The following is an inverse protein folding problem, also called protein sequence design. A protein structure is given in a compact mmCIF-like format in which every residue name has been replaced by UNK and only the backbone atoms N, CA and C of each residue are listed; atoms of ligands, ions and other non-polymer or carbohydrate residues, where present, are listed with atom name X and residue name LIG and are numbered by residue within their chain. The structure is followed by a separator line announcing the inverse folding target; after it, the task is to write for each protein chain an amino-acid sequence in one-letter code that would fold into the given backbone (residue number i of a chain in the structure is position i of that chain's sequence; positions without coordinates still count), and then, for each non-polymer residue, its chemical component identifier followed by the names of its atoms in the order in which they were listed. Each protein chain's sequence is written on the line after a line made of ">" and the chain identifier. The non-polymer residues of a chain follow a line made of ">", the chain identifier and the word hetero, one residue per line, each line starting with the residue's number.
data_IF_568490526996
#
_entry.id   IF_568490526996
#
_cell.length_a   1.000
_cell.length_b   1.000
_cell.length_c   1.000
_cell.angle_alpha   90.00
_cell.angle_beta   90.00
_cell.angle_gamma   90.00
#
_symmetry.space_group_name_H-M   'P 1'
#
loop_
_entity.id
_entity.type
_entity.pdbx_description
1 polymer ?
#
# COMPACT_ATOMS: atom_id res chain seq x y z
N UNK A 1 21.95 25.72 -16.55
CA UNK A 1 21.89 25.03 -15.48
C UNK A 1 20.68 24.49 -15.66
N UNK A 2 20.73 22.87 -15.29
CA UNK A 2 19.86 22.02 -16.05
C UNK A 2 18.97 22.51 -14.62
N UNK A 3 16.94 22.52 -15.00
CA UNK A 3 16.09 22.82 -13.98
C UNK A 3 15.96 21.80 -12.84
N UNK A 4 16.02 22.20 -12.12
CA UNK A 4 15.91 21.31 -10.77
C UNK A 4 14.18 20.50 -10.90
N UNK A 5 14.09 19.56 -10.93
CA UNK A 5 13.14 18.31 -10.67
C UNK A 5 12.82 18.69 -9.47
N UNK A 6 11.24 19.12 -9.53
CA UNK A 6 10.39 19.23 -8.02
C UNK A 6 9.35 18.36 -8.04
N UNK A 7 9.71 17.64 -6.83
CA UNK A 7 9.46 16.25 -6.24
C UNK A 7 8.28 16.37 -5.29
N UNK A 8 7.09 15.87 -4.81
CA UNK A 8 7.08 15.66 -3.11
C UNK A 8 5.87 14.39 -2.73
N UNK A 9 5.86 14.07 -2.00
CA UNK A 9 5.15 12.77 -0.99
C UNK A 9 3.95 13.61 0.03
N UNK A 10 2.64 13.76 -0.84
CA UNK A 10 1.33 14.48 -0.08
C UNK A 10 0.71 13.00 1.12
N UNK A 11 0.55 13.77 2.01
CA UNK A 11 -0.56 12.24 2.80
C UNK A 11 -0.67 13.44 4.54
N UNK A 12 -1.46 12.55 5.18
CA UNK A 12 -2.09 13.12 6.30
C UNK A 12 -1.74 11.64 7.06
N UNK A 13 -1.06 11.36 8.16
CA UNK A 13 0.23 12.14 8.75
C UNK A 13 1.70 11.51 7.29
N UNK A 14 1.97 12.65 7.49
CA UNK A 14 3.88 12.11 6.29
C UNK A 14 4.91 12.89 7.13
N UNK A 15 5.39 12.82 8.29
CA UNK A 15 6.55 13.50 8.97
C UNK A 15 7.28 12.47 8.89
N UNK A 16 6.85 11.05 9.09
CA UNK A 16 7.94 10.14 9.07
C UNK A 16 8.31 8.90 7.72
N UNK A 17 8.00 9.71 6.55
CA UNK A 17 7.68 9.31 5.15
C UNK A 17 9.54 9.32 5.05
N UNK A 18 10.18 8.27 4.42
CA UNK A 18 11.34 7.80 4.06
C UNK A 18 11.56 8.45 2.11
N UNK A 19 10.33 8.77 1.72
CA UNK A 19 10.73 8.51 0.49
C UNK A 19 11.19 9.87 -0.18
N UNK A 20 11.62 11.13 0.72
CA UNK A 20 12.74 12.14 0.26
C UNK A 20 13.85 11.71 0.36
N UNK A 21 14.27 10.81 1.53
CA UNK A 21 15.27 9.99 1.46
C UNK A 21 16.17 8.76 0.52
N UNK A 22 14.77 8.66 -0.20
CA UNK A 22 14.94 7.12 -1.37
C UNK A 22 15.32 8.01 -2.41
N UNK A 23 14.36 8.90 -2.83
CA UNK A 23 14.63 9.54 -3.83
C UNK A 23 15.68 10.69 -4.15
N UNK A 24 16.26 10.69 -3.19
CA UNK A 24 17.69 11.66 -3.65
C UNK A 24 18.83 10.46 -3.63
N UNK A 25 18.47 8.96 -3.16
CA UNK A 25 19.47 8.61 -3.19
C UNK A 25 19.34 7.85 -4.64
N UNK A 26 17.92 7.79 -5.08
CA UNK A 26 17.77 7.14 -6.56
C UNK A 26 18.37 8.75 -7.42
N UNK A 27 18.14 9.66 -7.10
CA UNK A 27 18.63 10.69 -7.96
C UNK A 27 19.99 10.82 -8.21
N UNK A 28 20.68 10.83 -6.90
CA UNK A 28 22.18 10.87 -7.05
C UNK A 28 22.45 9.62 -7.62
N UNK A 29 22.29 8.11 -8.02
CA UNK A 29 22.79 6.98 -8.51
C UNK A 29 22.50 7.32 -10.15
N UNK A 30 21.71 8.28 -10.49
CA UNK A 30 21.27 8.30 -12.01
C UNK A 30 21.84 9.99 -12.49
N UNK A 31 22.75 10.71 -11.55
CA UNK A 31 22.89 11.96 -11.98
C UNK A 31 21.69 12.68 -12.36
N UNK A 32 20.91 12.71 -11.25
CA UNK A 32 19.88 13.70 -11.70
C UNK A 32 19.80 14.85 -10.28
N UNK A 33 19.33 16.33 -10.45
CA UNK A 33 18.85 17.25 -9.66
C UNK A 33 17.40 17.06 -9.46
N UNK A 34 16.99 16.98 -7.72
CA UNK A 34 15.89 16.92 -7.71
C UNK A 34 15.39 17.21 -6.57
N UNK A 35 14.18 18.36 -6.04
CA UNK A 35 13.95 18.81 -4.77
C UNK A 35 12.81 17.74 -4.76
N UNK A 36 12.93 17.10 -3.29
CA UNK A 36 11.82 16.34 -2.71
C UNK A 36 11.54 16.70 -1.66
N UNK A 37 9.97 17.00 -1.19
CA UNK A 37 9.87 17.08 0.02
C UNK A 37 8.03 16.20 0.24
N UNK A 38 8.28 16.23 1.93
CA UNK A 38 7.03 15.69 2.82
C UNK A 38 5.84 16.74 2.71
N UNK A 39 5.08 16.70 2.39
CA UNK A 39 3.61 17.92 2.50
C UNK A 39 2.62 17.26 3.11
N UNK A 40 2.40 17.65 4.48
CA UNK A 40 0.96 17.51 4.90
C UNK A 40 0.02 17.70 4.30
N UNK A 41 -1.10 17.09 3.63
CA UNK A 41 -2.01 17.26 2.81
C UNK A 41 -3.41 16.53 3.55
N UNK A 42 -4.11 17.32 4.51
CA UNK A 42 -5.52 16.57 4.45
C UNK A 42 -6.54 16.19 3.71
N UNK A 43 -7.42 15.35 3.25
CA UNK A 43 -8.47 14.64 2.36
C UNK A 43 -9.33 15.92 2.05
N UNK A 44 -9.85 16.88 3.05
CA UNK A 44 -10.56 18.57 2.45
C UNK A 44 -9.67 18.92 1.53
N UNK A 45 -8.32 18.96 1.44
CA UNK A 45 -7.66 20.10 1.08
C UNK A 45 -7.12 19.47 -0.50
N UNK A 46 -7.17 18.25 -0.47
CA UNK A 46 -6.18 17.15 -1.73
C UNK A 46 -6.65 18.16 -2.56
N UNK A 47 -7.33 18.73 -3.66
CA UNK A 47 -8.44 19.11 -4.64
C UNK A 47 -7.33 20.45 -5.12
N UNK A 48 -7.25 21.07 -4.09
CA UNK A 48 -7.15 22.14 -4.25
C UNK A 48 -4.84 22.79 -3.90
N UNK A 49 -4.85 21.36 -2.99
CA UNK A 49 -3.48 21.16 -2.93
C UNK A 49 -2.55 20.63 -3.82
N UNK A 50 -3.31 19.65 -4.63
CA UNK A 50 -2.39 18.80 -5.94
C UNK A 50 -2.18 19.86 -6.75
N UNK A 51 -3.80 20.99 -7.01
CA UNK A 51 -3.32 22.15 -8.15
C UNK A 51 -2.30 23.14 -7.85
N UNK A 52 -2.11 23.45 -6.90
CA UNK A 52 -1.21 24.46 -6.15
C UNK A 52 0.24 24.00 -6.58
N UNK A 53 0.54 22.59 -6.08
CA UNK A 53 1.74 21.86 -6.06
C UNK A 53 1.81 22.28 -7.59
N UNK A 54 1.24 21.52 -8.56
CA UNK A 54 1.23 21.53 -10.12
C UNK A 54 1.46 22.98 -10.34
N UNK A 55 1.12 24.06 -10.09
CA UNK A 55 0.93 25.40 -10.39
C UNK A 55 2.35 26.27 -9.76
N UNK A 56 2.85 25.77 -9.13
CA UNK A 56 4.57 25.93 -8.16
C UNK A 56 5.40 25.35 -8.91
N UNK A 57 4.96 24.54 -9.90
CA UNK A 57 5.94 24.23 -10.64
C UNK A 57 6.89 22.66 -10.52
N UNK A 58 5.73 21.60 -9.43
CA UNK A 58 5.73 20.69 -9.09
C UNK A 58 5.64 19.54 -10.50
N UNK A 59 6.25 18.18 -10.91
CA UNK A 59 6.20 17.69 -12.03
C UNK A 59 5.64 16.62 -11.74
N UNK A 60 5.65 15.73 -10.28
CA UNK A 60 5.36 14.47 -9.47
C UNK A 60 5.19 14.57 -8.12
N UNK A 61 3.54 14.12 -7.42
CA UNK A 61 3.70 14.19 -6.36
C UNK A 61 3.53 12.38 -6.39
N UNK A 62 3.71 11.63 -5.30
CA UNK A 62 3.53 10.34 -4.74
C UNK A 62 2.74 10.95 -3.76
N UNK A 63 1.03 9.91 -3.71
CA UNK A 63 0.49 10.20 -2.84
C UNK A 63 0.48 8.79 -1.93
N UNK A 64 0.22 8.87 -0.71
CA UNK A 64 0.21 8.41 0.46
C UNK A 64 -1.25 8.17 1.28
N UNK A 65 -1.25 7.38 2.68
CA UNK A 65 -2.60 7.71 3.49
C UNK A 65 -3.04 9.09 4.10
N UNK A 66 -3.77 9.31 3.78
CA UNK A 66 -5.52 8.48 3.59
C UNK A 66 -5.83 8.78 1.71
N UNK A 67 -4.66 9.52 1.06
CA UNK A 67 -4.84 10.41 -0.17
C UNK A 67 -5.26 9.45 -1.49
N UNK A 68 -4.80 7.70 -1.14
CA UNK A 68 -4.86 7.52 -2.88
C UNK A 68 -6.05 7.26 -3.63
N UNK A 69 -7.15 7.35 -2.70
CA UNK A 69 -8.46 6.75 -3.48
C UNK A 69 -8.98 8.03 -4.01
N UNK A 70 -8.87 9.35 -3.36
CA UNK A 70 -8.86 10.85 -4.20
C UNK A 70 -7.99 11.21 -5.49
N UNK A 71 -6.78 10.51 -5.18
CA UNK A 71 -5.38 10.71 -6.14
C UNK A 71 -6.35 9.76 -7.73
N UNK A 72 -6.77 8.70 -7.19
CA UNK A 72 -7.34 8.11 -8.43
C UNK A 72 -8.68 8.53 -9.29
N UNK A 73 -9.79 9.14 -8.25
CA UNK A 73 -10.77 9.87 -8.82
C UNK A 73 -10.26 11.18 -9.19
N UNK A 74 -9.23 11.57 -8.85
CA UNK A 74 -9.05 13.23 -9.75
C UNK A 74 -8.53 13.40 -10.56
N UNK A 75 -7.62 12.23 -11.25
CA UNK A 75 -6.63 12.29 -12.29
C UNK A 75 -7.33 11.89 -13.91
N UNK A 76 -6.96 12.58 -14.86
CA UNK A 76 -7.66 13.30 -15.91
C UNK A 76 -7.35 11.74 -16.91
N UNK A 77 -6.27 11.09 -16.41
CA UNK A 77 -5.86 9.91 -17.05
C UNK A 77 -5.11 9.00 -16.05
N UNK A 78 -5.38 7.38 -15.89
CA UNK A 78 -5.00 6.30 -15.03
C UNK A 78 -4.37 5.70 -15.78
N UNK A 79 -3.04 5.13 -15.22
CA UNK A 79 -2.66 3.76 -15.35
C UNK A 79 -3.75 2.51 -15.26
N UNK A 80 -3.50 1.58 -16.47
CA UNK A 80 -4.62 0.30 -15.90
C UNK A 80 -4.63 -0.60 -14.65
N UNK A 81 -3.56 -0.34 -13.70
CA UNK A 81 -3.33 -0.63 -12.80
C UNK A 81 -3.97 0.66 -11.18
N UNK A 82 -4.11 1.77 -11.56
CA UNK A 82 -4.89 2.68 -10.86
C UNK A 82 -6.42 2.48 -11.41
N UNK A 83 -6.41 2.40 -12.51
CA UNK A 83 -7.85 2.17 -12.88
C UNK A 83 -8.68 1.04 -12.49
N UNK A 84 -7.95 -0.55 -12.12
CA UNK A 84 -8.21 -1.62 -11.87
C UNK A 84 -8.63 -1.74 -10.54
N UNK A 85 -7.37 -0.70 -9.82
CA UNK A 85 -7.61 -0.45 -7.99
C UNK A 85 -8.27 0.11 -7.65
N UNK A 86 -8.54 1.39 -8.73
CA UNK A 86 -9.25 2.41 -7.78
C UNK A 86 -8.44 3.11 -7.27
N UNK A 87 -7.29 2.98 -6.75
CA UNK A 87 -6.32 3.81 -6.22
C UNK A 87 -4.78 4.36 -6.96
N UNK A 88 -4.66 5.26 -6.55
CA UNK A 88 -3.02 6.17 -7.00
C UNK A 88 -1.79 6.47 -5.97
N UNK A 89 -1.10 6.18 -6.38
CA UNK A 89 0.26 6.67 -4.93
C UNK A 89 1.23 7.02 -5.97
N UNK A 90 0.87 8.15 -6.96
CA UNK A 90 1.55 8.19 -7.85
C UNK A 90 0.60 9.39 -9.27
N UNK A 91 1.63 10.46 -9.01
CA UNK A 91 0.74 11.47 -10.09
C UNK A 91 1.44 12.79 -10.32
N UNK A 92 1.47 12.62 -11.70
CA UNK A 92 2.06 13.75 -12.33
C UNK A 92 1.18 14.31 -13.79
N UNK A 93 2.00 15.74 -14.12
CA UNK A 93 1.64 16.58 -15.01
C UNK A 93 1.96 16.77 -16.37
N UNK A 94 1.25 16.32 -17.74
CA UNK A 94 1.38 16.01 -18.76
C UNK A 94 1.14 17.18 -19.84
N UNK A 95 1.04 18.23 -20.24
CA UNK A 95 0.44 19.32 -20.72
C UNK A 95 -0.66 20.16 -19.78
N UNK A 96 -1.74 19.94 -19.98
CA UNK A 96 -2.81 20.51 -19.00
C UNK A 96 -3.46 19.42 -17.94
N UNK A 97 -2.96 17.85 -18.74
CA UNK A 97 -4.00 16.78 -17.81
C UNK A 97 -2.83 16.28 -16.86
N UNK A 98 -3.73 15.73 -15.73
CA UNK A 98 -2.87 14.84 -14.56
C UNK A 98 -3.05 13.34 -14.61
N UNK A 99 -2.26 12.80 -14.24
CA UNK A 99 -2.07 11.47 -14.87
C UNK A 99 -1.76 10.66 -13.89
N UNK A 100 -2.21 9.51 -13.62
CA UNK A 100 -2.61 8.83 -11.97
C UNK A 100 -1.92 7.58 -12.67
N UNK A 101 -0.98 6.85 -11.36
CA UNK A 101 -0.47 5.21 -11.66
C UNK A 101 -0.57 4.51 -9.89
N UNK A 102 -0.71 3.43 -9.89
CA UNK A 102 -0.54 2.70 -8.69
C UNK A 102 0.73 1.66 -8.83
N UNK A 103 1.62 2.15 -7.97
CA UNK A 103 3.24 1.16 -8.14
C UNK A 103 2.99 0.37 -6.51
N UNK A 104 1.96 0.35 -5.97
CA UNK A 104 1.86 -0.48 -4.71
C UNK A 104 2.05 -2.21 -4.78
N UNK A 105 1.60 -2.06 -6.04
CA UNK A 105 1.13 -4.06 -6.43
C UNK A 105 2.02 -4.25 -6.91
N UNK A 106 2.67 -3.67 -8.14
CA UNK A 106 4.14 -3.89 -8.30
C UNK A 106 5.14 -3.84 -7.36
N UNK A 107 5.32 -3.37 -6.00
CA UNK A 107 6.52 -3.29 -5.71
C UNK A 107 6.23 -3.85 -4.36
N UNK A 108 4.95 -4.84 -4.22
CA UNK A 108 4.64 -5.67 -2.86
C UNK A 108 5.37 -6.85 -3.59
N UNK A 109 4.88 -7.09 -4.67
CA UNK A 109 5.51 -8.34 -5.73
C UNK A 109 6.66 -8.91 -5.75
N UNK A 110 7.46 -7.81 -6.38
CA UNK A 110 8.87 -7.84 -6.51
C UNK A 110 9.72 -7.78 -5.32
N UNK A 111 8.72 -7.40 -4.18
CA UNK A 111 10.04 -7.61 -2.57
C UNK A 111 9.61 -9.05 -1.98
N UNK A 112 8.33 -9.36 -2.58
CA UNK A 112 7.91 -10.71 -2.30
C UNK A 112 9.06 -11.42 -2.83
N UNK A 113 9.15 -11.90 -4.20
CA UNK A 113 10.45 -12.10 -5.18
C UNK A 113 11.92 -12.35 -4.26
N UNK A 114 12.36 -11.08 -3.77
CA UNK A 114 13.49 -10.99 -3.33
C UNK A 114 13.19 -11.46 -2.02
N UNK A 115 12.47 -11.96 -1.45
CA UNK A 115 12.79 -12.70 0.26
C UNK A 115 11.61 -13.84 -0.17
N UNK A 116 11.88 -14.42 -1.13
CA UNK A 116 11.03 -15.63 -1.70
C UNK A 116 10.00 -16.16 -1.34
N UNK A 117 9.33 -15.31 -1.54
CA UNK A 117 7.58 -15.50 -0.62
C UNK A 117 6.77 -15.91 -2.23
N UNK A 118 6.71 -17.01 -2.09
CA UNK A 118 5.52 -17.90 -3.15
C UNK A 118 4.08 -17.43 -3.56
N UNK A 119 3.17 -16.84 -3.50
CA UNK A 119 1.65 -16.80 -3.76
C UNK A 119 0.97 -18.15 -4.43
N UNK A 120 1.27 -18.42 -5.44
CA UNK A 120 0.47 -19.51 -5.88
C UNK A 120 0.43 -20.89 -4.95
N UNK A 121 -0.49 -21.31 -5.11
CA UNK A 121 -2.02 -22.32 -3.85
C UNK A 121 -1.40 -21.70 -2.73
N UNK A 122 -1.34 -20.49 -2.16
CA UNK A 122 -1.16 -20.32 -0.77
C UNK A 122 -2.76 -19.59 -0.43
N UNK A 123 -2.96 -19.88 1.21
CA UNK A 123 -4.10 -19.14 1.87
C UNK A 123 -3.18 -17.95 2.69
N UNK A 124 -3.95 -16.80 1.61
CA UNK A 124 -3.25 -15.29 1.89
C UNK A 124 -4.55 -14.53 2.91
N UNK A 125 -3.99 -14.00 4.16
CA UNK A 125 -5.01 -12.83 4.77
C UNK A 125 -4.35 -11.54 4.40
N UNK A 126 -5.79 -11.12 3.76
CA UNK A 126 -5.37 -9.40 4.03
C UNK A 126 -6.16 -8.64 5.11
N UNK A 127 -5.67 -7.85 5.86
CA UNK A 127 -6.22 -6.95 7.03
C UNK A 127 -6.31 -5.69 6.53
N UNK A 128 -7.72 -5.05 6.31
CA UNK A 128 -7.59 -4.04 6.26
C UNK A 128 -8.53 -4.16 4.62
N UNK A 129 -9.11 -2.91 3.80
CA UNK A 129 -10.13 -2.66 2.74
C UNK A 129 -9.55 -1.24 2.00
N UNK A 130 -9.00 -0.71 2.61
CA UNK A 130 -8.37 0.77 2.09
C UNK A 130 -7.20 0.59 0.60
N UNK A 131 -7.19 2.08 0.39
CA UNK A 131 -6.35 2.40 -0.75
C UNK A 131 -5.63 1.22 -0.87
N UNK A 132 -4.38 1.31 0.13
CA UNK A 132 -2.76 0.25 -0.11
C UNK A 132 -4.10 -1.23 -0.58
N UNK A 133 -5.00 -1.92 0.51
CA UNK A 133 -5.13 -3.03 0.24
C UNK A 133 -5.40 -3.46 -1.41
N UNK A 134 -6.58 -1.96 -1.77
CA UNK A 134 -7.11 -2.04 -2.91
C UNK A 134 -5.83 -2.28 -3.92
N UNK A 135 -4.76 -1.81 -3.94
CA UNK A 135 -3.42 -1.07 -4.62
C UNK A 135 -2.86 -2.48 -4.62
N UNK A 136 -3.13 -3.30 -4.08
CA UNK A 136 -2.14 -4.80 -3.46
C UNK A 136 -3.04 -5.83 -4.34
N UNK A 137 -4.57 -5.76 -4.46
CA UNK A 137 -4.90 -7.11 -4.80
C UNK A 137 -4.99 -7.30 -5.83
N UNK A 138 -4.95 -6.89 -7.07
CA UNK A 138 -5.08 -7.24 -8.51
C UNK A 138 -3.34 -7.69 -7.99
N UNK A 139 -2.80 -7.35 -7.81
CA UNK A 139 -1.14 -8.39 -7.98
C UNK A 139 -1.27 -9.43 -7.18
N UNK A 140 -2.27 -9.54 -6.36
CA UNK A 140 -1.71 -11.19 -5.52
C UNK A 140 -2.84 -11.53 -6.24
N UNK A 141 -3.57 -11.15 -6.53
CA UNK A 141 -5.09 -12.65 -7.55
C UNK A 141 -4.02 -12.97 -8.72
N UNK A 142 -3.47 -11.73 -9.47
CA UNK A 142 -2.14 -12.08 -10.49
C UNK A 142 -1.72 -13.15 -9.85
N UNK A 143 -1.14 -13.80 -9.25
CA UNK A 143 -0.15 -14.58 -8.41
C UNK A 143 -0.77 -16.21 -8.08
N UNK A 144 -1.86 -16.18 -8.06
CA UNK A 144 -2.52 -17.27 -8.36
C UNK A 144 -3.31 -18.27 -6.59
N UNK A 145 -3.09 -17.04 -5.83
CA UNK A 145 -3.67 -18.06 -4.71
C UNK A 145 -4.33 -18.46 -4.61
N UNK A 146 -4.49 -19.80 -3.35
CA UNK A 146 -5.08 -20.43 -3.24
C UNK A 146 -7.10 -19.39 -2.62
N UNK A 147 -6.71 -18.83 -1.79
CA UNK A 147 -7.44 -17.99 -1.42
C UNK A 147 -7.19 -17.05 -0.58
N UNK A 148 -7.83 -15.78 -0.75
CA UNK A 148 -7.38 -14.34 0.22
C UNK A 148 -8.82 -13.86 0.83
N UNK A 149 -8.52 -14.08 2.60
CA UNK A 149 -10.05 -14.22 2.96
C UNK A 149 -9.34 -12.28 3.26
N UNK A 150 -10.55 -11.47 3.02
CA UNK A 150 -10.17 -10.02 3.50
C UNK A 150 -11.05 -9.48 4.63
N UNK A 151 -10.02 -9.34 5.86
CA UNK A 151 -10.66 -9.06 7.26
C UNK A 151 -10.35 -7.63 7.88
N UNK A 152 -11.62 -7.36 8.06
CA UNK A 152 -11.75 -5.77 7.82
C UNK A 152 -12.89 -5.85 9.30
N UNK A 153 -12.78 -4.08 9.95
CA UNK A 153 -13.55 -3.99 10.93
C UNK A 153 -14.74 -3.55 10.49
N UNK A 154 -15.11 -3.37 9.39
CA UNK A 154 -16.26 -2.94 8.35
C UNK A 154 -16.47 -4.03 7.55
N UNK A 155 -17.10 -4.89 7.14
CA UNK A 155 -17.58 -5.99 6.73
C UNK A 155 -17.99 -5.10 5.91
N UNK A 156 -19.10 -3.78 5.52
CA UNK A 156 -19.65 -3.45 3.88
C UNK A 156 -18.69 -3.05 3.31
N UNK A 157 -17.33 -2.69 3.96
CA UNK A 157 -16.13 -2.37 2.83
C UNK A 157 -15.02 -3.03 2.44
N UNK A 158 -15.48 -4.09 3.20
CA UNK A 158 -14.96 -5.59 2.81
C UNK A 158 -15.41 -6.31 1.33
N UNK A 159 -16.74 -6.08 1.52
CA UNK A 159 -17.57 -6.66 0.21
C UNK A 159 -17.45 -5.80 -0.54
N UNK A 160 -17.69 -4.58 -0.55
CA UNK A 160 -17.41 -3.73 -1.60
C UNK A 160 -16.07 -3.60 -2.21
N UNK A 161 -15.33 -3.89 -1.65
CA UNK A 161 -13.32 -4.49 -2.22
C UNK A 161 -13.50 -5.62 -2.88
N UNK A 162 -14.07 -6.48 -2.69
CA UNK A 162 -14.29 -8.00 -3.08
C UNK A 162 -15.38 -8.26 -4.25
N UNK A 163 -16.22 -7.46 -4.37
CA UNK A 163 -17.15 -6.72 -5.46
C UNK A 163 -16.63 -6.28 -6.55
N UNK A 164 -15.70 -5.19 -6.45
CA UNK A 164 -14.96 -4.88 -7.65
C UNK A 164 -13.88 -5.98 -8.18
N UNK A 165 -13.87 -7.21 -7.93
CA UNK A 165 -13.20 -8.23 -7.84
C UNK A 165 -13.84 -9.85 -8.17
N UNK A 166 -15.09 -9.25 -9.17
CA UNK A 166 -16.35 -10.65 -9.05
C UNK A 166 -15.80 -11.21 -10.06
N UNK A 167 -15.03 -11.47 -10.61
CA UNK A 167 -14.57 -12.21 -12.49
C UNK A 167 -13.56 -13.57 -11.17
N UNK A 168 -12.84 -12.85 -9.71
CA UNK A 168 -11.97 -13.49 -9.08
C UNK A 168 -12.41 -14.01 -7.65
N UNK A 169 -14.32 -14.04 -7.55
CA UNK A 169 -14.59 -14.00 -6.47
C UNK A 169 -14.78 -15.66 -5.79
N UNK A 170 -14.43 -16.36 -6.64
CA UNK A 170 -14.18 -17.76 -6.12
C UNK A 170 -12.93 -18.05 -5.35
N UNK A 171 -11.95 -16.75 -5.16
CA UNK A 171 -10.79 -17.11 -4.80
C UNK A 171 -10.73 -15.73 -3.61
N UNK A 172 -11.78 -15.23 -3.14
CA UNK A 172 -11.62 -13.71 -2.50
C UNK A 172 -12.83 -14.18 -1.34
N UNK A 173 -12.65 -14.25 0.07
CA UNK A 173 -13.69 -14.64 1.12
C UNK A 173 -13.78 -13.27 2.13
N UNK A 174 -14.68 -12.38 2.56
CA UNK A 174 -14.76 -11.58 3.03
C UNK A 174 -14.76 -12.53 4.56
N UNK A 175 -14.43 -11.85 6.04
CA UNK A 175 -14.41 -12.63 7.14
C UNK A 175 -14.74 -11.05 8.38
N UNK A 176 -14.88 -11.35 9.18
CA UNK A 176 -15.00 -11.07 10.35
C UNK A 176 -13.31 -10.91 10.90
N UNK A 177 -12.77 -9.70 11.71
CA UNK A 177 -11.71 -9.44 12.64
C UNK A 177 -11.63 -10.81 13.66
N UNK A 178 -12.93 -10.94 13.72
CA UNK A 178 -13.07 -12.01 15.17
C UNK A 178 -13.68 -13.40 14.98
N UNK A 179 -13.74 -13.55 13.68
CA UNK A 179 -14.31 -14.94 13.14
C UNK A 179 -12.95 -15.81 12.95
N UNK A 180 -12.85 -16.92 13.57
CA UNK A 180 -12.07 -17.99 13.98
C UNK A 180 -12.12 -18.66 12.61
N UNK A 181 -10.32 -18.75 12.34
CA UNK A 181 -10.14 -19.57 10.85
C UNK A 181 -10.24 -21.04 11.00
N UNK A 182 -10.89 -21.62 10.03
CA UNK A 182 -11.07 -22.67 10.08
C UNK A 182 -9.69 -23.74 8.85
N UNK A 183 -8.41 -22.69 8.79
CA UNK A 183 -7.12 -23.13 8.02
C UNK A 183 -6.17 -22.17 8.98
N UNK A 184 -4.74 -22.65 8.47
CA UNK A 184 -3.76 -22.06 8.76
C UNK A 184 -3.14 -20.70 7.58
N UNK A 185 -3.13 -19.35 7.65
CA UNK A 185 -2.72 -19.10 6.50
C UNK A 185 -1.31 -19.09 6.72
N UNK A 186 -0.39 -19.13 5.27
CA UNK A 186 0.07 -19.36 4.68
C UNK A 186 0.80 -17.79 4.82
N UNK A 187 0.23 -16.90 4.55
CA UNK A 187 0.82 -15.19 4.76
C UNK A 187 -0.29 -14.72 5.34
N UNK A 188 0.11 -13.19 5.96
CA UNK A 188 -0.84 -12.80 6.77
C UNK A 188 -0.21 -10.76 6.52
N UNK A 189 -1.53 -10.25 5.42
CA UNK A 189 -0.60 -8.62 4.74
C UNK A 189 -1.26 -7.78 5.57
N UNK A 190 -0.86 -7.01 6.81
CA UNK A 190 -1.49 -5.85 7.35
C UNK A 190 -1.13 -4.40 6.20
N UNK A 191 -2.56 -4.55 5.35
CA UNK A 191 -2.72 -3.04 5.05
C UNK A 191 -3.41 -2.10 5.71
N UNK A 192 -3.94 -2.42 6.99
CA UNK A 192 -4.31 -0.93 7.80
C UNK A 192 -3.38 0.02 7.59
N UNK A 193 -4.49 1.23 8.65
CA UNK A 193 -3.01 2.11 9.40
C UNK A 193 -3.11 1.94 10.55
N UNK A 194 -3.35 0.70 11.18
CA UNK A 194 -2.71 0.72 12.60
C UNK A 194 -1.58 1.10 13.01
N UNK A 195 -0.56 0.09 12.69
CA UNK A 195 0.61 0.35 12.72
C UNK A 195 1.66 1.53 12.75
N UNK A 196 0.81 2.47 11.58
CA UNK A 196 1.32 3.99 11.18
C UNK A 196 0.42 4.87 12.42
N UNK A 197 -0.53 4.25 12.60
CA UNK A 197 -1.27 5.37 14.05
C UNK A 197 -1.03 5.06 15.25
N UNK A 198 -0.63 3.92 15.38
CA UNK A 198 0.24 3.06 17.03
C UNK A 198 -1.12 2.45 17.54
N UNK A 199 -2.26 2.39 16.72
CA UNK A 199 -3.58 1.56 17.29
C UNK A 199 -3.10 -0.31 17.34
N UNK A 200 -3.76 -0.59 18.25
CA UNK A 200 -3.85 -2.23 18.44
C UNK A 200 -4.86 -2.88 17.44
N UNK A 201 -4.56 -3.71 16.55
CA UNK A 201 -5.58 -4.46 15.69
C UNK A 201 -5.96 -5.85 17.07
N UNK A 202 -6.70 -5.93 16.89
CA UNK A 202 -7.50 -7.54 17.83
C UNK A 202 -7.87 -8.51 16.48
N UNK A 203 -6.71 -9.15 16.96
CA UNK A 203 -6.70 -10.37 15.56
C UNK A 203 -6.90 -12.00 16.71
N UNK A 204 -8.01 -13.05 15.72
CA UNK A 204 -7.98 -13.88 16.18
C UNK A 204 -6.42 -14.80 16.58
N UNK A 205 -6.25 -15.63 17.49
CA UNK A 205 -5.02 -16.40 17.95
C UNK A 205 -4.89 -17.37 16.70
N UNK A 206 -5.60 -18.32 16.19
CA UNK A 206 -5.42 -18.64 15.17
C UNK A 206 -4.96 -18.43 13.89
N UNK A 207 -4.79 -17.29 13.37
CA UNK A 207 -3.96 -16.40 12.56
C UNK A 207 -2.17 -16.88 12.82
N UNK A 208 -1.94 -16.88 14.16
CA UNK A 208 -0.35 -16.79 14.39
C UNK A 208 0.11 -17.74 14.35
N UNK A 209 0.91 -18.57 13.87
CA UNK A 209 1.43 -19.75 13.65
C UNK A 209 2.96 -19.45 12.86
N UNK A 210 4.27 -20.15 13.55
CA UNK A 210 5.50 -20.30 13.30
C UNK A 210 5.81 -20.16 11.42
N UNK A 211 5.35 -21.18 11.23
CA UNK A 211 5.35 -21.19 9.47
C UNK A 211 5.21 -19.79 8.52
N UNK A 212 3.92 -19.24 9.09
CA UNK A 212 3.15 -17.92 8.20
C UNK A 212 4.25 -17.28 8.02
N UNK A 213 4.17 -16.57 6.62
CA UNK A 213 4.76 -14.99 6.52
C UNK A 213 3.95 -13.81 6.81
N UNK A 214 4.14 -13.17 7.96
CA UNK A 214 3.80 -11.48 8.09
C UNK A 214 4.29 -10.28 7.58
N UNK A 215 3.92 -10.07 6.84
CA UNK A 215 4.12 -8.34 6.35
C UNK A 215 3.24 -7.25 6.65
N UNK A 216 3.82 -6.37 6.91
CA UNK A 216 3.32 -5.11 7.34
C UNK A 216 3.38 -4.14 6.25
N UNK A 217 2.08 -3.15 5.45
CA UNK A 217 2.56 -2.69 4.52
C UNK A 217 2.95 -1.32 5.16
N UNK A 218 2.96 -1.11 6.36
CA UNK A 218 3.68 0.19 7.24
C UNK A 218 5.13 -0.20 7.30
N UNK A 219 5.79 0.88 7.74
CA UNK A 219 7.50 0.63 8.24
C UNK A 219 8.03 1.55 8.85
N UNK A 220 9.12 1.04 9.89
CA UNK A 220 9.80 1.92 10.80
C UNK A 220 10.95 1.91 11.02
N UNK A 221 11.75 2.54 11.94
CA UNK A 221 13.28 2.33 12.15
C UNK A 221 13.27 0.83 12.70
N UNK A 222 12.37 0.91 14.31
CA UNK A 222 12.33 -0.07 14.56
C UNK A 222 11.31 -1.27 14.23
N UNK A 223 10.77 -2.69 14.23
CA UNK A 223 9.65 -3.21 13.87
C UNK A 223 8.42 -2.87 14.42
N UNK A 224 7.49 -2.44 13.67
CA UNK A 224 6.03 -2.07 13.70
C UNK A 224 5.17 -3.28 14.84
N UNK A 225 4.50 -2.14 15.43
CA UNK A 225 3.37 -2.82 16.49
C UNK A 225 2.65 -4.41 15.94
N UNK A 226 2.46 -4.45 14.40
CA UNK A 226 2.12 -5.94 14.26
C UNK A 226 3.30 -6.75 13.60
N UNK A 227 4.22 -6.21 13.35
CA UNK A 227 5.62 -7.61 13.35
C UNK A 227 5.48 -7.77 14.52
N UNK A 228 5.98 -6.75 15.39
CA UNK A 228 6.10 -7.27 17.71
C UNK A 228 5.01 -8.19 18.13
N UNK A 229 4.02 -7.88 17.58
CA UNK A 229 2.69 -8.72 18.12
C UNK A 229 2.86 -10.28 17.36
N UNK A 230 3.50 -10.16 15.67
CA UNK A 230 3.56 -11.72 14.92
C UNK A 230 4.84 -12.17 15.82
N UNK A 231 5.41 -11.83 16.44
CA UNK A 231 7.13 -12.21 16.58
C UNK A 231 6.59 -12.86 18.74
N UNK A 232 5.92 -11.79 18.50
CA UNK A 232 5.56 -12.34 20.09
C UNK A 232 4.75 -13.56 20.23
N UNK A 233 4.04 -13.59 19.09
CA UNK A 233 3.40 -15.15 18.69
C UNK A 233 3.66 -16.34 18.59
N UNK A 234 4.97 -15.57 18.39
CA UNK A 234 5.89 -16.91 17.93
C UNK A 234 5.72 -17.02 16.27
N UNK A 235 5.41 -16.54 15.66
CA UNK A 235 5.80 -15.94 13.98
C UNK A 235 7.10 -16.20 13.62
N UNK A 236 8.02 -16.99 12.61
CA UNK A 236 9.40 -16.99 12.77
C UNK A 236 9.61 -16.32 11.41
N UNK A 237 8.70 -15.59 10.64
CA UNK A 237 9.29 -15.06 9.67
C UNK A 237 8.41 -14.18 9.18
N UNK A 238 8.74 -12.49 9.89
CA UNK A 238 8.19 -11.15 9.32
C UNK A 238 9.01 -10.20 8.53
N UNK A 239 8.43 -9.35 8.19
CA UNK A 239 9.15 -8.25 7.12
C UNK A 239 8.04 -6.70 7.13
N UNK A 240 8.61 -5.35 6.74
CA UNK A 240 7.43 -4.61 7.26
C UNK A 240 7.94 -4.04 5.61
N UNK A 241 6.93 -2.83 5.24
CA UNK A 241 6.43 -2.38 3.76
C UNK A 241 8.14 -1.61 3.02
N UNK A 242 9.23 -1.89 3.67
CA UNK A 242 10.57 -1.11 3.22
C UNK A 242 10.82 -1.11 2.55
N UNK A 243 10.91 -2.71 2.10
CA UNK A 243 11.25 -2.97 0.59
C UNK A 243 10.24 -3.33 -0.46
N UNK A 244 9.02 -2.70 -0.34
CA UNK A 244 7.83 -2.61 -1.35
C UNK A 244 8.31 -1.44 -1.84
N UNK A 245 8.19 -0.08 -0.22
CA UNK A 245 8.31 1.35 -1.04
C UNK A 245 10.04 1.13 -1.91
N UNK A 246 10.58 0.17 -1.91
CA UNK A 246 12.05 0.55 -2.61
C UNK A 246 11.57 0.14 -4.00
N UNK A 247 10.47 -0.88 -4.32
CA UNK A 247 10.86 -1.59 -5.50
C UNK A 247 9.87 -0.65 -6.59
#
# INVERSE_FOLDING_TARGET
>A
MEEVIKLAVIGSPISHSLSPKIHKIFAESLGIDISYEALHVEPVDFKESVRSLFQKGYTGLNVTLPLKLLASEFADNQSEESRLCGSANTLWKQGSAIYADSTDGRGLINDFQKQNVELKDKDVILLGSGGSARAILPSLLKKNPKRISILNRSEDKALALADKFSQSQQRIQVRSLTEKLNFKPDIVINSTSASTLKQDILLPDDIFHEEAFFYDLSYSKDPTPFVEMAISSGVRKCSDGIGMLIE
#
